data_IF_135254682837
#
_entry.id   IF_135254682837
#
_cell.length_a   1.000
_cell.length_b   1.000
_cell.length_c   1.000
_cell.angle_alpha   90.00
_cell.angle_beta   90.00
_cell.angle_gamma   90.00
#
_symmetry.space_group_name_H-M   'P 1'
#
loop_
_entity.id
_entity.type
_entity.pdbx_description
1 polymer ?
#
# COMPACT_ATOMS: atom_id res chain seq x y z
N UNK A 1 28.08 -4.98 7.91
CA UNK A 1 26.40 -5.37 7.83
C UNK A 1 26.20 -5.68 9.42
N UNK A 2 25.47 -5.28 10.80
CA UNK A 2 24.85 -5.02 11.80
C UNK A 2 24.21 -6.53 11.85
N UNK A 3 24.75 -6.51 13.26
CA UNK A 3 23.77 -7.80 13.87
C UNK A 3 22.75 -8.01 13.75
N UNK A 4 21.75 -6.72 13.56
CA UNK A 4 20.12 -6.65 13.68
C UNK A 4 19.66 -7.16 12.14
N UNK A 5 20.57 -6.79 10.94
CA UNK A 5 19.98 -7.40 9.54
C UNK A 5 20.13 -8.60 9.51
N UNK A 6 21.49 -9.74 9.91
CA UNK A 6 21.33 -10.91 9.40
C UNK A 6 20.37 -11.84 10.23
N UNK A 7 20.13 -10.99 11.53
CA UNK A 7 18.47 -11.97 12.38
C UNK A 7 17.12 -11.58 11.37
N UNK A 8 17.16 -10.86 10.76
CA UNK A 8 15.86 -10.62 10.21
C UNK A 8 15.91 -10.84 8.33
N UNK A 9 17.17 -10.99 7.94
CA UNK A 9 17.33 -11.32 6.38
C UNK A 9 16.15 -11.87 5.47
N UNK A 10 15.96 -12.92 6.39
CA UNK A 10 14.39 -13.94 5.50
C UNK A 10 12.86 -12.85 5.26
N UNK A 11 12.64 -12.06 6.39
CA UNK A 11 11.50 -11.10 6.62
C UNK A 11 11.34 -10.01 5.28
N UNK A 12 12.80 -9.76 5.42
CA UNK A 12 13.07 -8.14 4.40
C UNK A 12 13.22 -9.07 2.78
N UNK A 13 13.64 -10.23 2.69
CA UNK A 13 13.72 -10.91 1.58
C UNK A 13 12.29 -11.36 1.19
N UNK A 14 11.53 -11.58 1.34
CA UNK A 14 10.10 -12.07 1.52
C UNK A 14 9.32 -10.96 1.27
N UNK A 15 9.30 -9.44 1.90
CA UNK A 15 8.74 -8.86 1.95
C UNK A 15 9.17 -7.20 0.72
N UNK A 16 10.43 -7.89 -0.02
CA UNK A 16 11.12 -6.96 -1.02
C UNK A 16 10.08 -7.94 -2.61
N UNK A 17 10.08 -9.24 -2.40
CA UNK A 17 9.80 -10.16 -3.61
C UNK A 17 8.14 -9.82 -3.22
N UNK A 18 7.24 -9.38 -2.20
CA UNK A 18 5.99 -9.63 -2.21
C UNK A 18 6.10 -8.17 -2.91
N UNK A 19 6.45 -6.88 -2.35
CA UNK A 19 6.50 -5.41 -2.88
C UNK A 19 6.35 -5.51 -4.41
N UNK A 20 7.77 -6.59 -5.13
CA UNK A 20 7.62 -6.68 -6.55
C UNK A 20 5.85 -7.38 -6.99
N UNK A 21 5.45 -8.01 -6.26
CA UNK A 21 4.06 -8.72 -6.75
C UNK A 21 2.75 -7.61 -6.72
N UNK A 22 2.96 -6.95 -5.45
CA UNK A 22 1.61 -6.68 -5.24
C UNK A 22 1.59 -5.01 -4.74
N UNK A 23 2.71 -5.01 -5.11
CA UNK A 23 3.14 -2.93 -4.93
C UNK A 23 2.84 -2.48 -3.15
N UNK A 24 2.75 -1.24 -2.88
CA UNK A 24 2.91 -1.03 -1.75
C UNK A 24 2.13 -1.73 -0.94
N UNK A 25 2.34 -1.84 0.74
CA UNK A 25 1.63 -2.86 1.69
C UNK A 25 1.34 -2.20 2.21
N UNK A 26 0.13 -2.46 3.59
CA UNK A 26 0.04 -2.07 4.77
C UNK A 26 0.69 -2.89 5.83
N UNK A 27 1.53 -2.32 6.96
CA UNK A 27 1.93 -3.26 8.31
C UNK A 27 1.35 -4.48 8.38
N UNK A 28 -0.01 -4.56 8.45
CA UNK A 28 -1.39 -5.81 8.46
C UNK A 28 -0.57 -6.46 7.57
N UNK A 29 -0.81 -6.44 6.04
CA UNK A 29 -0.45 -7.07 4.90
C UNK A 29 0.38 -7.51 5.21
N UNK A 30 2.04 -6.81 5.27
CA UNK A 30 3.02 -7.56 5.60
C UNK A 30 2.92 -8.50 6.94
N UNK A 31 2.17 -8.32 8.00
CA UNK A 31 2.41 -9.30 9.24
C UNK A 31 1.51 -10.38 8.34
N UNK A 32 0.47 -10.40 8.06
CA UNK A 32 0.10 -11.77 7.29
C UNK A 32 0.71 -12.81 5.97
N UNK A 33 1.66 -12.46 5.64
CA UNK A 33 2.39 -12.62 4.52
C UNK A 33 3.47 -13.18 5.39
N UNK A 34 4.21 -12.84 6.26
CA UNK A 34 5.14 -13.17 7.39
C UNK A 34 4.56 -14.50 8.02
N UNK A 35 3.43 -14.39 8.25
CA UNK A 35 2.32 -15.23 9.10
C UNK A 35 2.23 -16.39 8.15
N UNK A 36 2.16 -16.28 7.00
CA UNK A 36 1.76 -17.58 5.88
C UNK A 36 2.99 -17.85 5.72
N UNK A 37 4.08 -17.62 5.91
CA UNK A 37 5.84 -17.89 5.76
C UNK A 37 6.08 -18.51 6.98
N UNK A 38 5.72 -18.41 8.20
CA UNK A 38 5.97 -19.13 9.60
C UNK A 38 7.19 -18.16 10.13
N UNK A 39 7.41 -16.67 9.53
CA UNK A 39 8.76 -15.85 9.83
C UNK A 39 8.19 -14.93 10.89
N UNK A 40 6.90 -14.71 11.51
CA UNK A 40 6.11 -14.32 12.50
C UNK A 40 4.91 -15.24 12.93
N UNK A 41 4.91 -15.30 14.46
CA UNK A 41 4.15 -15.97 15.62
C UNK A 41 2.91 -15.46 15.04
N UNK A 42 1.38 -15.94 15.33
CA UNK A 42 0.14 -15.18 15.99
C UNK A 42 0.25 -14.35 16.82
N UNK A 43 -0.15 -13.38 16.99
CA UNK A 43 -0.77 -12.69 17.90
C UNK A 43 -1.82 -13.21 19.10
N UNK A 44 -0.90 -13.45 20.48
CA UNK A 44 -2.29 -14.16 21.61
C UNK A 44 -2.35 -12.38 22.00
N UNK A 45 -3.00 -12.97 23.20
CA UNK A 45 -3.72 -12.41 24.25
C UNK A 45 -2.63 -10.96 24.64
N UNK A 46 -1.26 -11.00 24.83
CA UNK A 46 -0.11 -10.83 24.89
C UNK A 46 0.46 -9.69 23.68
N UNK A 47 -0.02 -8.74 23.33
CA UNK A 47 0.02 -8.19 21.77
C UNK A 47 1.76 -7.39 22.40
N UNK A 48 2.63 -8.55 20.79
CA UNK A 48 4.25 -8.42 21.31
C UNK A 48 4.28 -8.73 19.93
N UNK A 49 3.95 -9.78 18.85
CA UNK A 49 4.62 -10.07 17.78
C UNK A 49 4.60 -8.79 17.07
N UNK A 50 3.26 -8.10 16.40
CA UNK A 50 2.59 -6.94 15.83
C UNK A 50 3.60 -5.82 15.93
N UNK A 51 3.48 -5.62 17.51
CA UNK A 51 4.51 -3.86 17.60
C UNK A 51 5.79 -4.17 17.59
N UNK A 52 6.53 -5.33 17.26
CA UNK A 52 7.77 -5.80 17.45
C UNK A 52 8.45 -6.17 16.05
N UNK A 53 6.94 -5.89 14.72
CA UNK A 53 7.37 -6.04 13.14
C UNK A 53 7.09 -4.83 13.26
N UNK A 54 6.56 -3.46 13.68
CA UNK A 54 6.16 -2.49 13.37
C UNK A 54 7.73 -1.53 13.85
N UNK A 55 8.31 -2.15 15.03
CA UNK A 55 9.49 -1.20 15.36
C UNK A 55 10.67 -2.50 14.42
N UNK A 56 10.55 -3.12 14.13
CA UNK A 56 11.56 -3.75 13.18
C UNK A 56 11.28 -3.20 11.70
N UNK A 57 10.09 -2.67 10.79
CA UNK A 57 9.94 -2.55 9.88
C UNK A 57 10.56 -0.49 9.66
N UNK A 58 10.34 -0.29 11.29
CA UNK A 58 10.90 1.04 11.09
C UNK A 58 12.42 1.20 11.31
N UNK A 59 13.11 0.58 11.81
CA UNK A 59 14.57 0.42 11.74
C UNK A 59 15.22 0.12 10.69
N UNK A 60 14.57 -1.07 9.55
CA UNK A 60 14.73 -1.60 8.26
C UNK A 60 14.50 -0.06 7.47
N UNK A 61 13.58 0.36 7.48
CA UNK A 61 13.46 2.11 6.35
C UNK A 61 14.87 2.94 6.83
N UNK A 62 15.32 2.84 8.34
CA UNK A 62 15.95 4.02 8.75
C UNK A 62 17.77 3.75 7.97
N UNK A 63 17.65 2.18 8.28
CA UNK A 63 18.73 1.66 7.71
C UNK A 63 19.01 1.35 6.59
N UNK A 64 17.77 2.14 5.49
CA UNK A 64 17.78 1.49 3.75
C UNK A 64 17.76 0.20 3.85
N UNK A 65 17.46 -0.67 4.67
CA UNK A 65 17.46 -2.06 4.40
C UNK A 65 15.97 -2.23 3.37
N UNK A 66 14.84 -1.56 3.53
CA UNK A 66 13.61 -1.54 3.15
C UNK A 66 13.66 -0.08 2.78
N UNK A 67 13.10 0.16 1.29
CA UNK A 67 12.40 1.40 0.28
C UNK A 67 11.21 1.87 1.29
N UNK A 68 11.45 3.24 1.59
CA UNK A 68 9.86 3.97 2.20
C UNK A 68 8.47 3.14 1.91
N UNK A 69 8.71 3.72 0.25
CA UNK A 69 7.43 3.33 -0.77
C UNK A 69 6.96 1.45 -0.41
N UNK A 70 7.82 1.03 -0.01
CA UNK A 70 7.14 -0.35 0.45
C UNK A 70 6.29 -0.30 1.42
N UNK A 71 5.89 0.47 2.01
CA UNK A 71 4.61 0.43 3.64
C UNK A 71 3.90 1.36 3.25
N UNK A 72 2.90 1.47 2.98
CA UNK A 72 2.03 2.36 3.36
C UNK A 72 0.79 2.58 4.41
N UNK A 73 0.16 3.64 4.31
CA UNK A 73 -0.69 3.65 5.72
C UNK A 73 -1.89 4.14 4.68
N UNK A 74 -2.99 3.40 3.96
CA UNK A 74 -4.01 3.62 3.64
C UNK A 74 -5.12 4.47 3.99
N UNK A 75 -4.97 4.56 5.67
CA UNK A 75 -6.41 4.90 6.55
C UNK A 75 -5.57 6.66 6.85
N UNK A 76 -4.41 7.42 6.21
CA UNK A 76 -3.79 8.36 6.12
C UNK A 76 -3.97 9.14 5.29
N UNK A 77 -5.06 9.34 4.54
CA UNK A 77 -5.54 10.16 3.53
C UNK A 77 -5.19 11.74 4.01
N UNK A 78 -4.03 12.56 3.37
CA UNK A 78 -3.71 13.80 3.12
C UNK A 78 -5.00 14.43 2.88
N UNK A 79 -5.70 14.88 3.54
CA UNK A 79 -6.84 15.88 2.87
C UNK A 79 -6.42 16.98 2.76
N UNK A 80 -5.89 17.43 1.52
CA UNK A 80 -5.24 18.99 1.11
C UNK A 80 -6.31 19.29 -0.48
N UNK A 81 -6.31 20.57 -0.36
CA UNK A 81 -6.83 21.08 -1.18
C UNK A 81 -5.89 20.84 -2.61
N UNK A 82 -6.31 20.54 -3.66
CA UNK A 82 -5.90 20.31 -5.21
C UNK A 82 -5.19 22.07 -5.30
N UNK A 83 -3.82 21.98 -5.50
CA UNK A 83 -3.24 23.59 -5.55
C UNK A 83 -1.98 23.68 -6.78
N UNK A 84 -1.87 24.43 -7.51
CA UNK A 84 -1.29 24.56 -8.68
C UNK A 84 -0.28 25.69 -8.45
N UNK A 85 0.94 25.93 -8.61
CA UNK A 85 1.89 27.11 -8.63
C UNK A 85 1.61 28.24 -9.74
N UNK A 86 0.77 27.82 -11.09
CA UNK A 86 0.79 29.04 -11.90
C UNK A 86 -0.44 27.69 -12.80
N UNK A 87 -0.88 28.52 -14.07
CA UNK A 87 -2.03 28.14 -15.05
C UNK A 87 -1.25 27.06 -15.66
N UNK A 88 -0.47 26.88 -16.14
CA UNK A 88 0.11 25.75 -17.12
C UNK A 88 0.61 24.83 -16.40
N UNK A 89 0.69 24.68 -14.91
CA UNK A 89 0.71 23.22 -14.56
C UNK A 89 -0.69 22.69 -14.17
N UNK A 90 -1.78 23.74 -13.72
CA UNK A 90 -3.03 23.46 -13.83
C UNK A 90 -3.53 22.59 -14.86
N UNK A 91 -3.68 23.50 -16.35
CA UNK A 91 -4.11 22.99 -17.43
C UNK A 91 -3.10 21.62 -17.72
N UNK A 92 -2.14 21.04 -17.71
CA UNK A 92 -1.71 20.14 -17.78
C UNK A 92 -2.20 19.19 -16.90
N UNK A 93 -2.28 19.26 -15.52
CA UNK A 93 -2.83 17.98 -14.65
C UNK A 93 -4.06 18.26 -14.89
N UNK A 94 -5.27 19.10 -15.68
CA UNK A 94 -6.37 18.85 -15.95
C UNK A 94 -6.51 17.64 -17.55
N UNK A 95 -5.96 18.26 -18.33
CA UNK A 95 -5.20 17.50 -19.70
C UNK A 95 -4.88 15.93 -18.97
N UNK A 96 -4.54 15.58 -18.15
CA UNK A 96 -4.07 14.42 -17.90
C UNK A 96 -4.90 13.37 -17.22
N UNK A 97 -6.18 14.06 -16.55
CA UNK A 97 -7.03 13.87 -15.60
C UNK A 97 -7.94 13.99 -15.54
N UNK A 98 -8.56 14.72 -16.65
CA UNK A 98 -10.65 14.83 -17.18
C UNK A 98 -10.32 13.56 -17.75
N UNK A 99 -11.86 13.32 -17.24
CA UNK A 99 -12.55 12.15 -18.02
C UNK A 99 -13.74 12.57 -17.84
N UNK A 100 -14.43 11.96 -19.00
CA UNK A 100 -15.51 12.25 -19.79
C UNK A 100 -16.65 10.96 -18.75
N UNK A 101 -17.70 11.53 -18.23
CA UNK A 101 -18.32 10.13 -17.79
C UNK A 101 -18.69 8.96 -18.81
N UNK A 102 -18.61 7.82 -18.93
CA UNK A 102 -18.66 7.10 -19.67
C UNK A 102 -19.92 6.39 -19.81
N UNK A 103 -20.66 6.26 -18.41
CA UNK A 103 -21.93 6.04 -18.45
C UNK A 103 -23.16 7.26 -18.61
N UNK A 104 -22.86 8.27 -18.56
CA UNK A 104 -23.67 8.99 -19.31
C UNK A 104 -25.07 8.78 -20.40
N UNK A 105 -24.65 7.91 -21.16
CA UNK A 105 -25.16 7.63 -22.65
C UNK A 105 -25.63 5.69 -22.27
N UNK A 106 -25.05 5.32 -21.36
CA UNK A 106 -25.37 3.49 -21.24
C UNK A 106 -26.27 3.58 -20.82
N UNK A 107 -27.23 2.50 -21.46
CA UNK A 107 -28.89 2.08 -20.63
C UNK A 107 -29.07 1.58 -19.51
N UNK A 108 -27.56 1.15 -19.09
CA UNK A 108 -27.71 0.51 -17.15
C UNK A 108 -26.72 1.16 -17.16
N UNK A 109 -26.37 1.78 -15.28
CA UNK A 109 -25.86 1.90 -14.47
C UNK A 109 -25.26 0.87 -13.74
N UNK A 110 -23.74 0.44 -14.14
CA UNK A 110 -23.10 -0.24 -13.24
C UNK A 110 -22.21 0.28 -12.27
N UNK A 111 -22.19 -0.35 -10.94
CA UNK A 111 -21.64 -0.18 -10.12
C UNK A 111 -20.79 -1.56 -9.20
N UNK A 112 -19.42 -1.13 -8.77
CA UNK A 112 -18.85 -2.27 -8.35
C UNK A 112 -18.49 -1.70 -6.94
N UNK A 113 -18.87 -2.31 -5.77
CA UNK A 113 -18.94 -2.46 -4.63
C UNK A 113 -18.00 -3.62 -3.97
N UNK A 114 -17.35 -2.98 -3.08
CA UNK A 114 -15.90 -3.54 -2.61
C UNK A 114 -15.85 -3.38 -1.07
N UNK A 115 -16.82 -4.67 -0.54
CA UNK A 115 -16.41 -4.34 1.22
C UNK A 115 -15.81 -4.81 1.89
N UNK A 116 -14.25 -4.99 1.11
CA UNK A 116 -13.24 -5.05 1.81
C UNK A 116 -12.07 -4.39 1.36
N UNK A 117 -11.31 -3.69 1.70
CA UNK A 117 -10.12 -2.94 1.31
C UNK A 117 -8.92 -3.56 1.16
N UNK A 118 -8.76 -4.47 1.61
CA UNK A 118 -7.74 -5.14 1.41
C UNK A 118 -7.63 -5.60 -0.22
N UNK A 119 -8.87 -5.45 -1.00
CA UNK A 119 -8.60 -5.87 -2.31
C UNK A 119 -9.11 -4.81 -3.03
N UNK A 120 -9.46 -3.74 -2.38
CA UNK A 120 -9.48 -2.46 -3.49
C UNK A 120 -8.53 -2.39 -4.52
N UNK A 121 -7.42 -1.91 -4.02
CA UNK A 121 -6.28 -1.57 -4.75
C UNK A 121 -6.48 -2.41 -6.22
N UNK A 122 -6.64 -4.22 -6.76
CA UNK A 122 -6.53 -5.28 -7.47
C UNK A 122 -7.70 -4.58 -8.14
N UNK A 123 -9.22 -4.25 -7.72
CA UNK A 123 -9.78 -4.08 -8.29
C UNK A 123 -10.08 -2.68 -9.22
N UNK A 124 -9.77 -1.98 -8.49
CA UNK A 124 -9.66 -0.23 -9.09
C UNK A 124 -8.88 -0.29 -10.52
N UNK A 125 -7.91 -0.98 -10.54
CA UNK A 125 -6.75 -0.87 -11.39
C UNK A 125 -7.61 -1.53 -13.09
N UNK A 126 -8.50 -2.25 -12.82
CA UNK A 126 -9.26 -2.66 -13.87
C UNK A 126 -10.78 -2.03 -14.28
N UNK A 127 -11.14 -1.28 -12.82
CA UNK A 127 -12.63 -0.82 -13.19
C UNK A 127 -12.24 0.59 -13.03
N UNK A 128 -11.63 1.54 -13.34
CA UNK A 128 -11.22 2.64 -12.91
C UNK A 128 -12.14 3.22 -13.85
N UNK A 129 -12.45 3.07 -15.37
CA UNK A 129 -13.00 3.92 -16.42
C UNK A 129 -14.14 3.39 -15.95
N UNK A 130 -14.62 2.23 -15.28
CA UNK A 130 -16.46 2.27 -15.41
C UNK A 130 -16.72 3.47 -14.92
#
# INVERSE_FOLDING_TARGET
MTKFIKKSFKKFKVIKEQFLIEGPMTLRRIYYVLLGKGLVKPSGKKGSPYKNLSKLLVKAREEGELDWKVIVDRTRRIIQRLTFPDYDEAFRWICEHYRKDSMLLQKNYVEVWIEKDAISGNVTNVTWDI
#
